data_IF_190426800945
#
_entry.id   IF_190426800945
#
_cell.length_a   1.000
_cell.length_b   1.000
_cell.length_c   1.000
_cell.angle_alpha   90.00
_cell.angle_beta   90.00
_cell.angle_gamma   90.00
#
_symmetry.space_group_name_H-M   'P 1'
#
loop_
_entity.id
_entity.type
_entity.pdbx_description
1 polymer ?
#
# COMPACT_ATOMS: atom_id res chain seq x y z
N UNK A 1 -53.64 -14.77 14.88
CA UNK A 1 -54.22 -14.67 13.13
C UNK A 1 -52.94 -15.15 12.52
N UNK A 2 -52.83 -15.13 11.14
CA UNK A 2 -51.22 -15.00 10.93
C UNK A 2 -51.37 -13.70 10.09
N UNK A 3 -50.02 -13.13 9.67
CA UNK A 3 -50.40 -12.06 8.88
C UNK A 3 -49.81 -12.20 7.54
N UNK A 4 -51.15 -11.56 6.99
CA UNK A 4 -51.43 -11.26 5.45
C UNK A 4 -50.12 -11.03 4.80
N UNK A 5 -49.44 -11.40 3.38
CA UNK A 5 -48.44 -11.27 2.75
C UNK A 5 -48.82 -9.41 2.20
N UNK A 6 -49.81 -9.26 1.85
CA UNK A 6 -49.96 -7.72 1.25
C UNK A 6 -50.25 -6.84 2.02
N UNK A 7 -50.38 -7.25 3.45
CA UNK A 7 -49.86 -5.99 4.33
C UNK A 7 -48.43 -6.06 4.75
N UNK A 8 -47.77 -6.94 4.76
CA UNK A 8 -46.19 -6.90 4.84
C UNK A 8 -45.62 -6.25 3.36
N UNK A 9 -46.24 -6.14 2.36
CA UNK A 9 -45.80 -5.44 1.03
C UNK A 9 -46.25 -4.17 1.33
N UNK A 10 -47.30 -3.75 1.83
CA UNK A 10 -47.51 -2.20 1.89
C UNK A 10 -46.61 -1.85 2.96
N UNK A 11 -46.41 -2.14 4.23
CA UNK A 11 -45.20 -1.73 4.86
C UNK A 11 -43.98 -1.80 4.48
N UNK A 12 -43.41 -2.36 3.66
CA UNK A 12 -42.38 -2.51 2.78
C UNK A 12 -42.24 -1.24 1.72
N UNK A 13 -43.53 -1.30 1.18
CA UNK A 13 -43.51 -0.38 0.21
C UNK A 13 -43.27 1.30 1.04
N UNK A 14 -43.93 1.65 2.58
CA UNK A 14 -43.73 2.51 3.23
C UNK A 14 -42.52 3.34 3.28
N UNK A 15 -41.78 1.67 3.85
CA UNK A 15 -40.33 1.76 4.14
C UNK A 15 -39.17 2.00 3.36
N UNK A 16 -39.49 1.39 2.22
CA UNK A 16 -38.96 2.39 0.85
C UNK A 16 -39.21 3.96 0.50
N UNK A 17 -39.91 3.71 0.65
CA UNK A 17 -40.23 5.56 0.57
C UNK A 17 -39.60 6.67 1.31
N UNK A 18 -38.92 5.99 2.78
CA UNK A 18 -38.30 6.13 3.69
C UNK A 18 -37.69 6.86 3.74
N UNK A 19 -37.09 8.25 3.31
CA UNK A 19 -35.96 8.89 3.67
C UNK A 19 -33.97 8.36 3.44
N UNK A 20 -34.32 7.60 5.03
CA UNK A 20 -33.25 6.81 5.41
C UNK A 20 -33.23 5.03 4.57
N UNK A 21 -33.93 4.72 3.76
CA UNK A 21 -33.78 3.70 3.05
C UNK A 21 -33.94 3.90 0.99
N UNK A 22 -34.28 5.40 0.84
CA UNK A 22 -34.72 5.88 -0.41
C UNK A 22 -33.33 6.60 -0.83
N UNK A 23 -32.15 7.36 0.40
CA UNK A 23 -31.25 7.37 -0.01
C UNK A 23 -30.03 6.24 -0.66
N UNK A 24 -30.58 5.10 -0.02
CA UNK A 24 -28.99 4.14 -0.15
C UNK A 24 -29.99 2.60 -1.09
N UNK A 25 -29.79 3.20 -2.36
CA UNK A 25 -30.32 1.53 -2.83
C UNK A 25 -29.50 0.28 -2.57
N UNK A 26 -28.86 0.24 -2.11
CA UNK A 26 -28.23 -1.39 -1.08
C UNK A 26 -28.96 -1.72 -0.22
N UNK A 27 -29.69 -0.59 0.39
CA UNK A 27 -30.12 -0.85 1.81
C UNK A 27 -31.95 -1.25 1.34
N UNK A 28 -32.19 -0.44 0.49
CA UNK A 28 -33.82 -0.87 -0.33
C UNK A 28 -33.57 -2.05 -1.21
N UNK A 29 -32.68 -2.39 -1.89
CA UNK A 29 -32.49 -3.89 -2.41
C UNK A 29 -31.95 -4.77 -1.38
N UNK A 30 -31.33 -4.61 -0.40
CA UNK A 30 -31.07 -5.62 1.01
C UNK A 30 -32.65 -5.90 1.33
N UNK A 31 -33.26 -4.76 1.85
CA UNK A 31 -34.78 -4.76 2.75
C UNK A 31 -35.46 -5.36 1.91
N UNK A 32 -35.67 -5.30 0.24
CA UNK A 32 -37.12 -5.93 -0.56
C UNK A 32 -36.30 -7.42 -0.73
N UNK A 33 -35.16 -7.68 -1.00
CA UNK A 33 -35.02 -9.28 -1.61
C UNK A 33 -35.08 -9.96 0.37
N UNK A 34 -34.93 -9.58 1.75
CA UNK A 34 -35.37 -10.38 2.64
C UNK A 34 -36.56 -10.28 2.90
N UNK A 35 -37.61 -9.70 2.76
CA UNK A 35 -38.64 -9.58 2.71
C UNK A 35 -39.45 -10.39 1.84
N UNK A 36 -39.16 -10.59 0.77
CA UNK A 36 -39.79 -11.10 -0.51
C UNK A 36 -39.37 -12.46 -0.59
N UNK A 37 -38.71 -13.02 -0.42
CA UNK A 37 -37.59 -13.92 0.20
C UNK A 37 -38.23 -14.87 1.47
N UNK A 38 -38.77 -14.00 2.36
CA UNK A 38 -39.62 -14.63 3.34
C UNK A 38 -40.86 -14.73 3.18
N UNK A 39 -41.47 -14.05 2.59
CA UNK A 39 -42.90 -14.06 2.06
C UNK A 39 -43.13 -15.09 1.41
N UNK A 40 -42.21 -15.57 0.22
CA UNK A 40 -42.06 -16.87 -0.47
C UNK A 40 -41.75 -17.98 -0.18
N UNK A 41 -41.77 -17.64 1.62
CA UNK A 41 -41.74 -19.42 1.98
C UNK A 41 -39.84 -19.55 1.99
N UNK A 42 -38.86 -18.68 1.28
CA UNK A 42 -37.60 -19.15 1.83
C UNK A 42 -36.74 -18.66 2.27
N UNK A 43 -37.17 -18.42 3.32
CA UNK A 43 -36.50 -17.92 4.82
C UNK A 43 -34.96 -18.70 5.01
N UNK A 44 -35.13 -19.86 5.33
CA UNK A 44 -33.93 -20.88 4.81
C UNK A 44 -32.72 -20.47 4.02
N UNK A 45 -33.02 -19.99 2.95
CA UNK A 45 -31.80 -18.92 1.84
C UNK A 45 -31.14 -18.05 2.39
N UNK A 46 -31.36 -17.49 3.30
CA UNK A 46 -31.37 -15.87 4.05
C UNK A 46 -30.05 -16.06 4.67
N UNK A 47 -28.73 -16.60 4.09
CA UNK A 47 -27.59 -16.64 4.66
C UNK A 47 -26.65 -15.40 4.40
N UNK A 48 -25.40 -15.19 4.09
CA UNK A 48 -24.93 -14.11 4.35
C UNK A 48 -24.35 -14.18 2.68
N UNK A 49 -23.74 -15.62 2.48
CA UNK A 49 -23.37 -15.58 0.90
C UNK A 49 -24.52 -15.19 0.19
N UNK A 50 -25.59 -16.33 -0.01
CA UNK A 50 -27.08 -16.26 -0.96
C UNK A 50 -27.33 -14.27 -0.89
N UNK A 51 -27.14 -13.30 -0.16
CA UNK A 51 -27.56 -11.71 0.55
C UNK A 51 -26.51 -11.69 -0.62
N UNK A 52 -25.62 -11.31 -0.48
CA UNK A 52 -24.35 -11.22 -0.87
C UNK A 52 -24.29 -10.94 -2.43
N UNK A 53 -24.78 -12.54 -3.22
CA UNK A 53 -24.52 -12.75 -4.38
C UNK A 53 -25.50 -12.15 -5.35
N UNK A 54 -27.14 -12.71 -4.91
CA UNK A 54 -28.23 -12.42 -5.02
C UNK A 54 -29.04 -11.03 -4.56
N UNK A 55 -28.76 -10.46 -4.28
CA UNK A 55 -29.73 -9.44 -3.55
C UNK A 55 -28.28 -8.19 -3.78
N UNK A 56 -26.98 -8.12 -3.68
CA UNK A 56 -26.19 -6.90 -3.13
C UNK A 56 -25.27 -7.41 -4.51
N UNK A 57 -25.59 -8.51 -6.08
CA UNK A 57 -24.41 -8.31 -6.70
C UNK A 57 -23.10 -8.66 -7.05
N UNK A 58 -22.64 -9.63 -5.65
CA UNK A 58 -21.29 -9.62 -5.75
C UNK A 58 -21.15 -11.14 -6.53
N UNK A 59 -19.51 -11.51 -6.70
CA UNK A 59 -19.02 -12.24 -7.83
C UNK A 59 -19.62 -13.56 -6.91
N UNK A 60 -19.49 -14.49 -7.06
CA UNK A 60 -19.50 -16.31 -6.78
C UNK A 60 -18.45 -16.62 -5.77
N UNK A 61 -17.53 -16.45 -5.48
CA UNK A 61 -16.22 -16.54 -4.96
C UNK A 61 -16.54 -15.53 -3.61
N UNK A 62 -17.50 -15.03 -3.25
CA UNK A 62 -17.37 -13.90 -1.83
C UNK A 62 -17.82 -15.14 -0.85
N UNK A 63 -16.65 -14.35 0.06
CA UNK A 63 -16.68 -15.07 1.48
C UNK A 63 -17.22 -14.36 2.40
N UNK A 64 -18.41 -14.99 2.95
CA UNK A 64 -19.15 -14.26 4.06
C UNK A 64 -18.07 -13.77 5.58
N UNK A 65 -17.32 -14.67 5.44
CA UNK A 65 -15.93 -14.79 6.60
C UNK A 65 -15.38 -13.61 6.73
N UNK A 66 -13.97 -13.31 5.57
CA UNK A 66 -13.49 -12.01 5.47
C UNK A 66 -14.39 -10.81 5.28
N UNK A 67 -15.43 -10.90 4.18
CA UNK A 67 -16.10 -10.03 3.78
C UNK A 67 -17.37 -9.65 4.98
N UNK A 68 -17.03 -8.22 5.60
CA UNK A 68 -18.74 -8.07 6.72
C UNK A 68 -19.59 -7.32 6.05
N UNK A 69 -19.92 -6.62 4.36
CA UNK A 69 -20.54 -6.40 3.98
C UNK A 69 -22.07 -6.65 4.19
N UNK A 70 -22.46 -7.90 4.63
CA UNK A 70 -23.91 -8.60 4.63
C UNK A 70 -24.26 -7.82 5.65
N UNK A 71 -22.76 -7.79 6.73
CA UNK A 71 -23.45 -7.94 8.42
C UNK A 71 -23.51 -6.71 8.38
N UNK A 72 -22.81 -5.30 7.88
CA UNK A 72 -22.77 -4.35 7.73
C UNK A 72 -24.45 -3.81 7.73
N UNK A 73 -24.84 -4.38 6.18
CA UNK A 73 -25.94 -3.96 5.90
C UNK A 73 -27.26 -4.09 6.69
N UNK A 74 -27.25 -5.22 6.94
CA UNK A 74 -28.07 -5.54 8.26
C UNK A 74 -27.86 -4.92 9.22
N UNK A 75 -27.11 -4.27 9.79
CA UNK A 75 -26.50 -3.67 11.04
C UNK A 75 -27.51 -2.02 10.84
N UNK A 76 -27.03 -1.42 9.62
CA UNK A 76 -27.86 -0.29 9.20
C UNK A 76 -29.41 -0.36 8.75
N UNK A 77 -29.43 -1.33 8.39
CA UNK A 77 -31.26 -1.80 8.03
C UNK A 77 -31.85 -1.79 9.55
N UNK A 78 -31.49 -2.51 10.62
CA UNK A 78 -32.10 -2.23 11.80
C UNK A 78 -31.74 -0.98 12.26
N UNK A 79 -30.97 -0.23 12.12
CA UNK A 79 -31.19 1.39 12.72
C UNK A 79 -31.72 1.86 12.34
N UNK A 80 -31.96 2.14 10.52
CA UNK A 80 -32.73 2.77 10.37
C UNK A 80 -34.57 1.92 10.36
N UNK A 81 -34.85 1.17 10.77
CA UNK A 81 -35.85 0.17 11.19
C UNK A 81 -36.78 0.82 12.33
N UNK A 82 -35.40 0.62 13.34
CA UNK A 82 -35.39 1.72 14.54
C UNK A 82 -35.97 2.77 14.66
N UNK A 83 -35.58 3.99 13.69
CA UNK A 83 -35.79 5.30 13.66
C UNK A 83 -37.01 5.44 12.94
N UNK A 84 -37.11 4.57 11.68
CA UNK A 84 -38.49 4.80 11.07
C UNK A 84 -39.78 4.68 12.28
N UNK A 85 -39.85 3.74 12.85
CA UNK A 85 -40.55 3.00 14.06
C UNK A 85 -40.64 3.78 15.07
N UNK A 86 -39.52 5.03 15.67
CA UNK A 86 -39.21 5.70 16.39
C UNK A 86 -40.66 6.97 16.25
N UNK A 87 -41.01 7.22 14.95
CA UNK A 87 -41.95 8.03 15.05
C UNK A 87 -43.42 7.22 14.91
N UNK A 88 -44.30 7.82 16.13
CA UNK A 88 -45.60 7.50 15.87
C UNK A 88 -46.68 7.47 14.76
N UNK A 89 -46.00 8.35 14.00
CA UNK A 89 -46.38 8.67 12.67
C UNK A 89 -46.54 7.07 11.62
N UNK A 90 -45.17 5.97 11.70
CA UNK A 90 -44.97 5.33 11.31
C UNK A 90 -45.51 4.11 11.66
N UNK A 91 -46.15 3.85 12.68
CA UNK A 91 -46.37 2.89 13.80
C UNK A 91 -47.45 1.80 13.13
N UNK A 92 -47.64 1.73 12.00
CA UNK A 92 -48.76 1.04 11.40
C UNK A 92 -49.71 -0.44 11.95
N UNK A 93 -50.35 -0.72 10.79
CA UNK A 93 -50.89 -2.44 11.47
C UNK A 93 -49.84 -3.74 11.63
N UNK A 94 -48.88 -3.52 10.92
CA UNK A 94 -47.67 -4.50 11.11
C UNK A 94 -46.42 -3.09 11.03
N UNK A 95 -45.71 -4.29 11.94
CA UNK A 95 -43.95 -3.89 12.32
C UNK A 95 -42.79 -5.36 11.28
N UNK A 96 -42.06 -4.66 10.51
CA UNK A 96 -41.18 -5.46 9.69
C UNK A 96 -39.61 -5.62 10.97
N UNK A 97 -39.65 -6.27 11.95
CA UNK A 97 -38.30 -6.69 12.50
C UNK A 97 -37.33 -7.49 12.03
N UNK A 98 -36.38 -7.07 12.64
CA UNK A 98 -34.93 -7.43 11.96
C UNK A 98 -34.15 -7.74 12.89
N UNK A 99 -33.89 -9.56 13.69
CA UNK A 99 -33.10 -9.74 14.63
C UNK A 99 -32.24 -10.03 14.86
N UNK A 100 -31.28 -9.18 15.78
CA UNK A 100 -29.99 -9.86 15.83
C UNK A 100 -29.42 -11.11 15.68
N UNK A 101 -28.45 -11.20 14.40
CA UNK A 101 -27.86 -12.25 14.57
C UNK A 101 -28.75 -12.85 13.54
N UNK A 102 -29.63 -12.91 12.74
CA UNK A 102 -30.43 -13.40 11.70
C UNK A 102 -30.45 -12.23 10.51
N UNK A 103 -30.44 -12.84 9.53
CA UNK A 103 -31.15 -11.98 8.26
C UNK A 103 -32.86 -12.14 7.67
N UNK A 104 -33.73 -13.13 8.43
CA UNK A 104 -35.02 -13.63 8.61
C UNK A 104 -35.50 -11.95 9.33
N UNK A 105 -36.33 -11.56 8.32
CA UNK A 105 -37.46 -10.33 9.08
C UNK A 105 -38.82 -11.15 9.73
N UNK A 106 -39.01 -11.11 10.68
CA UNK A 106 -40.42 -10.71 11.63
C UNK A 106 -41.28 -10.26 11.19
N UNK A 107 -42.29 -10.26 11.35
CA UNK A 107 -43.43 -9.59 10.74
C UNK A 107 -44.91 -9.70 11.97
N UNK A 108 -44.82 -8.58 12.64
CA UNK A 108 -45.19 -8.39 13.94
C UNK A 108 -46.51 -7.67 14.02
N UNK A 109 -47.88 -7.94 14.20
CA UNK A 109 -48.96 -6.83 14.43
C UNK A 109 -48.53 -5.97 16.03
N UNK A 110 -48.99 -4.64 15.45
CA UNK A 110 -48.48 -3.69 16.14
C UNK A 110 -49.48 -3.85 17.47
N UNK A 111 -50.89 -4.41 17.86
CA UNK A 111 -51.69 -4.65 18.93
C UNK A 111 -51.18 -5.85 19.33
N UNK A 112 -50.19 -7.14 18.72
CA UNK A 112 -49.21 -7.40 19.90
C UNK A 112 -48.28 -7.70 20.66
N UNK A 113 -47.76 -6.27 20.15
CA UNK A 113 -46.47 -5.70 20.88
C UNK A 113 -47.15 -4.90 21.70
N UNK A 114 -48.21 -4.72 21.92
CA UNK A 114 -49.13 -3.52 22.63
C UNK A 114 -49.86 -4.54 23.86
N UNK A 115 -50.04 -5.89 23.27
CA UNK A 115 -50.64 -7.14 24.42
C UNK A 115 -48.80 -7.32 25.41
N UNK A 116 -48.32 -7.78 24.57
CA UNK A 116 -46.64 -8.11 25.02
C UNK A 116 -46.42 -7.33 26.20
N UNK A 117 -46.33 -6.31 26.02
CA UNK A 117 -45.75 -5.12 27.46
C UNK A 117 -46.78 -5.15 28.47
N UNK A 118 -48.31 -5.21 28.24
CA UNK A 118 -48.82 -5.44 29.34
C UNK A 118 -49.11 -6.87 30.01
N UNK A 119 -47.86 -7.94 29.48
CA UNK A 119 -48.60 -9.31 30.31
C UNK A 119 -47.09 -9.53 30.98
N UNK A 120 -46.45 -8.96 31.03
CA UNK A 120 -45.18 -9.35 31.96
C UNK A 120 -45.47 -9.70 33.37
N UNK A 121 -45.11 -10.55 33.88
CA UNK A 121 -45.71 -10.87 34.99
C UNK A 121 -44.61 -10.00 36.08
N UNK A 122 -44.93 -9.60 37.13
CA UNK A 122 -44.88 -8.97 38.53
C UNK A 122 -43.53 -9.38 38.74
N UNK A 123 -42.21 -9.33 38.58
CA UNK A 123 -41.42 -10.48 39.57
C UNK A 123 -41.20 -9.56 40.83
N UNK A 124 -41.00 -10.13 41.74
CA UNK A 124 -40.96 -9.90 43.22
C UNK A 124 -39.68 -9.14 43.21
N UNK A 125 -39.82 -7.85 44.37
CA UNK A 125 -39.21 -6.89 43.60
C UNK A 125 -37.50 -7.01 44.91
N UNK A 126 -37.49 -8.19 45.83
CA UNK A 126 -36.58 -8.23 46.87
C UNK A 126 -35.27 -8.89 46.23
N UNK A 127 -35.44 -9.90 45.57
CA UNK A 127 -33.78 -10.50 45.32
C UNK A 127 -33.16 -9.49 43.92
N UNK A 128 -33.99 -9.08 43.07
CA UNK A 128 -33.41 -8.53 41.94
C UNK A 128 -32.66 -6.98 42.64
N UNK A 129 -32.42 -6.43 43.31
CA UNK A 129 -32.26 -5.20 43.61
C UNK A 129 -30.73 -5.50 44.59
N UNK A 130 -30.17 -6.77 44.75
CA UNK A 130 -28.97 -7.31 45.31
C UNK A 130 -28.04 -7.90 44.18
N UNK A 131 -28.68 -8.01 42.88
CA UNK A 131 -28.19 -8.44 41.56
C UNK A 131 -27.84 -7.95 40.49
N UNK A 132 -28.87 -6.90 40.47
CA UNK A 132 -28.79 -5.81 39.56
C UNK A 132 -27.81 -4.94 39.74
N UNK A 133 -27.23 -4.70 41.18
CA UNK A 133 -26.19 -3.78 41.59
C UNK A 133 -24.87 -4.13 40.90
N UNK A 134 -24.65 -5.46 41.33
CA UNK A 134 -23.44 -6.56 40.23
C UNK A 134 -23.53 -6.42 38.93
N UNK A 135 -24.49 -6.58 38.11
CA UNK A 135 -25.21 -6.34 36.96
C UNK A 135 -24.53 -5.10 36.23
N UNK A 136 -24.75 -3.76 36.76
CA UNK A 136 -24.82 -2.41 36.62
C UNK A 136 -23.48 -1.93 36.69
N UNK A 137 -22.65 -2.41 37.68
CA UNK A 137 -21.34 -2.09 38.02
C UNK A 137 -20.66 -3.19 37.00
N UNK A 138 -20.72 -4.42 36.35
CA UNK A 138 -20.35 -5.06 35.65
C UNK A 138 -20.31 -4.23 34.39
N UNK A 139 -21.55 -3.92 34.07
CA UNK A 139 -21.72 -3.39 32.39
C UNK A 139 -21.21 -1.73 32.39
N UNK A 140 -20.73 -0.88 33.55
CA UNK A 140 -19.97 0.08 33.57
C UNK A 140 -18.58 0.16 33.70
N UNK A 141 -18.35 -0.95 34.23
CA UNK A 141 -16.88 -1.55 34.36
C UNK A 141 -16.36 -1.74 32.91
N UNK A 142 -17.07 -2.71 32.44
CA UNK A 142 -17.44 -3.39 30.79
C UNK A 142 -17.01 -2.23 29.85
N UNK A 143 -17.51 -1.31 29.98
CA UNK A 143 -17.97 -0.13 29.16
C UNK A 143 -17.06 1.20 29.60
N UNK A 144 -16.42 1.13 30.50
CA UNK A 144 -14.59 2.02 30.81
C UNK A 144 -13.75 1.03 30.31
N UNK A 145 -13.76 -0.43 30.32
CA UNK A 145 -12.78 -0.88 29.78
C UNK A 145 -12.57 -0.75 28.67
N UNK A 146 -13.87 -0.99 27.58
CA UNK A 146 -13.91 -0.37 26.23
C UNK A 146 -13.85 0.67 25.73
N UNK A 147 -13.92 1.75 26.81
CA UNK A 147 -14.21 3.44 26.35
C UNK A 147 -12.20 3.57 27.01
N UNK A 148 -11.72 2.65 27.90
CA UNK A 148 -10.20 2.68 28.22
C UNK A 148 -9.16 2.31 27.06
N UNK A 149 -10.08 1.30 26.71
CA UNK A 149 -9.24 0.69 25.21
C UNK A 149 -9.51 0.90 24.24
N UNK A 150 -10.08 1.80 23.96
CA UNK A 150 -10.51 2.66 22.66
C UNK A 150 -9.96 4.09 22.43
N UNK A 151 -9.43 4.37 23.98
CA UNK A 151 -8.86 5.71 24.33
C UNK A 151 -7.13 5.29 24.59
N UNK A 152 -6.95 4.34 25.26
CA UNK A 152 -5.59 3.51 24.61
C UNK A 152 -4.70 3.01 23.39
N UNK A 153 -5.60 2.98 22.85
CA UNK A 153 -5.34 2.57 21.55
C UNK A 153 -5.58 3.58 20.56
N UNK A 154 -6.32 4.40 20.99
CA UNK A 154 -5.73 5.63 20.02
C UNK A 154 -4.65 6.56 20.30
N UNK A 155 -4.37 6.52 21.89
CA UNK A 155 -2.97 7.22 22.31
C UNK A 155 -1.68 6.37 21.99
N UNK A 156 -2.48 5.40 21.79
CA UNK A 156 -0.85 4.53 21.50
C UNK A 156 -0.64 4.46 19.67
N UNK A 157 -1.62 4.59 18.89
CA UNK A 157 -1.51 4.94 17.73
C UNK A 157 -1.17 6.22 16.92
N UNK A 158 -1.93 7.19 17.93
CA UNK A 158 -1.77 8.75 17.68
C UNK A 158 -0.19 8.69 18.14
N UNK A 159 0.36 8.28 19.43
CA UNK A 159 2.18 8.53 19.50
C UNK A 159 2.86 7.70 18.27
N UNK A 160 2.41 6.80 17.60
CA UNK A 160 3.16 6.15 16.78
C UNK A 160 3.25 6.62 15.45
N UNK A 161 2.29 7.67 15.08
CA UNK A 161 2.23 8.67 13.87
C UNK A 161 3.57 9.49 14.04
N UNK A 162 3.04 10.60 15.38
CA UNK A 162 4.18 11.93 16.01
C UNK A 162 5.30 11.07 16.34
N UNK A 163 5.25 9.90 16.38
CA UNK A 163 7.13 9.29 16.56
C UNK A 163 7.64 9.03 14.96
N UNK A 164 6.81 8.64 14.33
CA UNK A 164 7.73 8.65 12.92
C UNK A 164 8.11 10.16 12.29
N UNK A 165 6.94 10.88 12.34
CA UNK A 165 7.05 12.07 11.54
C UNK A 165 8.15 12.56 12.34
N UNK A 166 8.28 12.34 13.48
CA UNK A 166 9.31 13.24 14.16
C UNK A 166 10.96 12.46 13.86
N UNK A 167 11.02 11.21 13.37
CA UNK A 167 12.33 10.39 13.47
C UNK A 167 12.43 11.15 11.90
N UNK A 168 11.59 10.95 11.02
CA UNK A 168 12.14 11.58 9.69
C UNK A 168 12.88 12.94 9.91
N UNK A 169 11.78 13.83 10.42
CA UNK A 169 12.33 15.49 10.43
C UNK A 169 13.58 15.61 11.48
N UNK A 170 13.73 15.16 12.38
CA UNK A 170 14.78 14.89 13.58
C UNK A 170 15.95 15.64 12.88
N UNK A 171 16.62 16.63 13.29
CA UNK A 171 17.91 17.35 13.28
C UNK A 171 18.89 16.22 13.38
N UNK A 172 19.98 15.32 12.57
CA UNK A 172 20.69 15.02 12.70
C UNK A 172 22.23 15.87 13.16
N UNK A 173 22.98 15.88 13.84
CA UNK A 173 24.62 16.66 13.78
C UNK A 173 24.97 15.87 12.16
N UNK A 174 25.51 16.71 11.82
CA UNK A 174 26.65 16.21 10.32
C UNK A 174 27.60 15.32 10.76
N UNK A 175 27.51 14.31 9.69
CA UNK A 175 28.72 12.98 10.11
C UNK A 175 27.61 11.83 10.82
N UNK A 176 26.73 12.04 11.32
CA UNK A 176 26.02 10.66 12.27
C UNK A 176 25.45 10.01 11.19
N UNK A 177 26.18 8.89 11.35
CA UNK A 177 25.60 7.34 10.43
C UNK A 177 26.22 6.84 9.04
N UNK A 178 25.84 6.13 8.13
CA UNK A 178 26.34 5.63 6.72
C UNK A 178 25.97 7.03 5.73
N UNK A 179 26.92 7.05 4.97
CA UNK A 179 26.57 8.01 3.46
C UNK A 179 26.14 6.71 2.47
N UNK A 180 25.56 7.29 1.54
CA UNK A 180 25.38 6.80 -0.17
C UNK A 180 26.25 5.96 -0.25
N UNK A 181 28.24 6.74 -0.45
CA UNK A 181 28.71 6.01 -0.72
C UNK A 181 29.12 4.99 -0.19
N UNK A 182 28.86 4.29 0.87
CA UNK A 182 28.90 3.15 1.51
C UNK A 182 27.88 2.19 1.54
N UNK A 183 27.01 2.45 0.70
CA UNK A 183 25.49 1.46 1.13
C UNK A 183 25.51 1.06 -0.99
N UNK A 184 25.72 2.14 -1.44
CA UNK A 184 25.07 1.42 -2.73
C UNK A 184 25.90 0.69 -3.84
N UNK A 185 25.61 0.04 -5.08
CA UNK A 185 26.31 -0.94 -5.50
C UNK A 185 27.42 -0.28 -6.22
N UNK A 186 28.29 -0.80 -6.95
CA UNK A 186 29.11 0.33 -7.61
C UNK A 186 29.31 -0.14 -9.10
N UNK A 187 29.74 0.55 -9.64
CA UNK A 187 29.92 0.37 -11.57
C UNK A 187 31.23 0.81 -11.40
N UNK A 188 31.80 0.07 -12.63
CA UNK A 188 32.32 0.28 -13.52
C UNK A 188 32.80 0.50 -15.19
N UNK A 189 33.26 1.27 -15.96
CA UNK A 189 33.40 1.61 -17.22
C UNK A 189 34.59 1.12 -18.17
N UNK A 190 34.43 -0.34 -18.84
CA UNK A 190 35.40 -0.06 -19.97
C UNK A 190 34.57 0.00 -20.99
N UNK A 191 35.43 0.53 -21.78
CA UNK A 191 35.48 0.93 -23.34
C UNK A 191 36.36 0.28 -24.46
N UNK A 192 35.74 -0.73 -25.19
CA UNK A 192 37.11 -1.06 -26.19
C UNK A 192 36.73 -0.91 -27.69
N UNK A 193 37.61 -0.95 -28.54
CA UNK A 193 37.42 -1.04 -29.99
C UNK A 193 38.51 -1.52 -30.82
N UNK A 194 37.63 -1.84 -31.68
CA UNK A 194 38.07 -2.67 -32.74
C UNK A 194 39.06 -1.96 -33.44
N UNK A 195 39.31 -2.61 -34.70
CA UNK A 195 40.40 -2.25 -35.54
C UNK A 195 39.18 -1.59 -36.74
N UNK A 196 39.78 -0.18 -37.16
CA UNK A 196 39.35 0.88 -38.20
C UNK A 196 37.92 1.56 -37.53
N UNK A 197 38.21 2.09 -35.97
CA UNK A 197 36.86 2.68 -35.61
C UNK A 197 37.41 3.93 -36.21
N UNK A 198 36.22 4.77 -36.64
CA UNK A 198 36.16 6.15 -37.15
C UNK A 198 37.09 7.37 -35.90
N UNK A 199 37.56 8.14 -36.65
CA UNK A 199 38.34 9.11 -36.16
C UNK A 199 37.95 9.86 -35.52
N UNK A 200 36.37 9.97 -35.35
CA UNK A 200 35.77 10.60 -34.58
C UNK A 200 35.52 10.37 -33.26
N UNK A 201 35.73 8.97 -32.80
CA UNK A 201 35.33 8.28 -31.79
C UNK A 201 36.67 8.17 -30.97
N UNK A 202 36.22 8.58 -29.14
CA UNK A 202 37.49 8.06 -28.64
C UNK A 202 36.89 7.12 -27.49
N UNK A 203 37.79 6.33 -27.15
CA UNK A 203 37.17 5.26 -26.24
C UNK A 203 37.38 5.84 -24.94
N UNK A 204 38.22 6.74 -24.61
CA UNK A 204 38.11 7.17 -22.82
C UNK A 204 37.33 8.40 -23.47
N UNK A 205 37.08 9.42 -23.72
CA UNK A 205 36.12 10.27 -23.86
C UNK A 205 34.29 9.64 -23.82
N UNK A 206 34.44 8.40 -24.43
CA UNK A 206 33.02 8.12 -24.36
C UNK A 206 33.09 7.18 -22.81
N UNK A 207 34.30 6.72 -22.13
CA UNK A 207 33.99 6.35 -20.97
C UNK A 207 33.73 7.41 -19.90
N UNK A 208 34.20 8.26 -20.00
CA UNK A 208 34.10 9.45 -19.39
C UNK A 208 32.63 10.12 -19.47
N UNK A 209 32.07 10.19 -20.64
CA UNK A 209 30.67 10.29 -21.27
C UNK A 209 29.84 9.34 -19.95
N UNK A 210 30.17 8.26 -20.48
CA UNK A 210 29.04 7.05 -19.28
C UNK A 210 29.15 7.19 -18.06
N UNK A 211 30.21 7.22 -17.48
CA UNK A 211 30.95 7.83 -15.87
C UNK A 211 29.97 9.24 -15.81
N UNK A 212 29.87 9.91 -16.17
CA UNK A 212 29.51 11.25 -15.80
C UNK A 212 27.76 11.37 -16.44
N UNK A 213 27.35 10.23 -17.03
CA UNK A 213 25.80 10.21 -16.95
C UNK A 213 25.20 9.80 -15.76
N UNK A 214 25.88 8.54 -15.27
CA UNK A 214 25.51 7.52 -14.16
C UNK A 214 25.76 8.20 -13.05
N UNK A 215 26.86 9.00 -13.04
CA UNK A 215 26.87 10.15 -11.37
C UNK A 215 25.36 10.53 -11.64
N UNK A 216 24.68 10.79 -12.57
CA UNK A 216 23.49 11.90 -12.13
C UNK A 216 22.29 11.42 -11.17
N UNK A 217 22.46 9.75 -11.37
CA UNK A 217 21.48 8.70 -11.21
C UNK A 217 21.26 8.61 -9.39
N UNK A 218 22.52 9.14 -8.58
CA UNK A 218 23.09 9.22 -7.45
C UNK A 218 22.06 7.55 -6.69
N UNK A 219 22.04 6.45 -7.63
CA UNK A 219 21.90 5.40 -7.44
C UNK A 219 22.92 4.40 -7.41
N UNK A 220 24.16 4.62 -7.79
CA UNK A 220 25.33 3.52 -8.32
C UNK A 220 26.59 4.73 -7.73
N UNK A 221 27.79 4.08 -7.45
CA UNK A 221 28.93 4.49 -6.99
C UNK A 221 29.89 4.39 -8.80
N UNK A 222 30.40 5.27 -8.78
CA UNK A 222 30.87 5.11 -9.95
C UNK A 222 32.56 5.28 -9.72
N UNK A 223 33.04 3.97 -9.62
CA UNK A 223 34.75 3.46 -9.64
C UNK A 223 35.42 3.02 -10.72
N UNK A 224 36.73 3.69 -10.67
CA UNK A 224 37.63 3.66 -12.02
C UNK A 224 37.63 2.48 -12.35
N UNK A 225 38.26 1.84 -11.50
CA UNK A 225 38.82 0.40 -11.74
C UNK A 225 37.81 -0.66 -10.66
N UNK A 226 38.08 -2.22 -10.53
CA UNK A 226 37.51 -3.49 -10.36
C UNK A 226 38.72 -3.38 -8.89
N UNK A 227 39.63 -2.83 -8.74
CA UNK A 227 40.48 -3.00 -7.78
C UNK A 227 40.31 -1.95 -6.90
N UNK A 228 39.56 -0.42 -7.53
CA UNK A 228 39.01 0.49 -6.70
C UNK A 228 38.11 -0.23 -6.07
N UNK A 229 37.12 -0.89 -6.69
CA UNK A 229 36.13 -1.20 -5.81
C UNK A 229 36.44 -1.61 -4.30
N UNK A 230 37.22 -3.16 -4.67
CA UNK A 230 37.30 -3.74 -4.11
C UNK A 230 37.95 -3.64 -2.46
N UNK A 231 38.55 -2.28 -2.90
CA UNK A 231 39.16 -1.40 -1.57
C UNK A 231 38.29 -0.82 -0.44
N UNK A 232 36.85 -0.26 -1.44
CA UNK A 232 35.86 0.05 -0.33
C UNK A 232 35.04 -0.74 0.31
N UNK A 233 34.84 -1.65 -0.32
CA UNK A 233 34.27 -3.09 0.42
C UNK A 233 34.07 -4.09 -0.13
N UNK A 234 34.42 -5.44 0.24
CA UNK A 234 34.57 -6.94 -0.28
C UNK A 234 33.11 -7.16 -0.26
N UNK A 235 32.17 -6.30 0.42
CA UNK A 235 30.18 -6.63 0.51
C UNK A 235 29.66 -5.69 -0.30
N UNK A 236 30.29 -5.00 -1.58
CA UNK A 236 29.11 -4.28 -2.17
C UNK A 236 29.33 -5.06 -3.30
N UNK A 237 28.09 -4.66 -3.55
CA UNK A 237 27.95 -5.45 -5.20
C UNK A 237 28.29 -4.46 -5.88
N UNK A 238 29.25 -5.34 -7.15
CA UNK A 238 30.09 -4.74 -7.95
C UNK A 238 30.06 -4.87 -9.32
N UNK A 239 29.52 -4.00 -9.96
CA UNK A 239 28.90 -4.07 -11.81
C UNK A 239 30.02 -3.92 -12.64
N UNK A 240 30.25 -4.31 -13.80
CA UNK A 240 31.04 -3.93 -15.19
C UNK A 240 29.77 -3.58 -16.23
N UNK A 241 30.27 -2.00 -16.52
CA UNK A 241 29.27 -1.96 -18.25
C UNK A 241 30.55 -2.08 -18.89
N UNK A 242 30.63 -3.09 -19.92
CA UNK A 242 31.54 -3.19 -21.13
C UNK A 242 31.35 -2.93 -22.14
N UNK A 243 31.69 -1.72 -22.98
CA UNK A 243 31.26 -1.71 -24.17
C UNK A 243 32.39 -1.79 -25.29
N UNK A 244 32.14 -2.91 -26.47
CA UNK A 244 33.01 -3.27 -27.17
C UNK A 244 32.27 -2.54 -28.41
N UNK A 245 32.87 -1.60 -29.33
CA UNK A 245 32.94 -1.26 -30.28
C UNK A 245 33.06 -1.28 -31.27
N UNK A 246 32.65 -1.48 -32.96
CA UNK A 246 33.52 -1.78 -33.98
C UNK A 246 32.72 -1.07 -35.29
N UNK A 247 33.63 -1.29 -36.23
CA UNK A 247 32.87 -0.69 -37.39
C UNK A 247 32.06 -1.66 -38.60
N UNK A 248 30.97 -1.38 -38.87
CA UNK A 248 29.89 -2.33 -39.66
C UNK A 248 29.09 -1.54 -40.46
N UNK A 249 29.59 -1.93 -41.86
CA UNK A 249 28.87 -0.96 -43.33
C UNK A 249 28.60 0.34 -42.85
N UNK A 250 29.78 0.94 -42.63
CA UNK A 250 29.91 2.46 -42.36
C UNK A 250 29.56 2.55 -40.97
N UNK A 251 29.08 2.10 -40.62
CA UNK A 251 28.43 2.45 -39.46
C UNK A 251 29.11 1.86 -38.09
N UNK A 252 29.57 3.00 -36.43
CA UNK A 252 29.91 2.48 -35.55
C UNK A 252 28.54 1.64 -34.98
N UNK A 253 28.94 0.09 -34.65
CA UNK A 253 28.51 -0.44 -34.15
C UNK A 253 28.71 -0.78 -32.59
N UNK A 254 28.18 -0.96 -31.89
CA UNK A 254 29.04 -2.14 -30.35
C UNK A 254 27.63 -2.96 -29.33
N UNK A 255 28.21 -3.40 -28.53
CA UNK A 255 28.19 -4.43 -27.59
C UNK A 255 28.17 -3.73 -25.73
N UNK A 256 27.06 -3.66 -25.33
CA UNK A 256 27.07 -3.35 -23.84
C UNK A 256 26.42 -4.36 -23.12
N UNK A 257 27.78 -5.35 -22.28
CA UNK A 257 27.44 -6.33 -21.68
C UNK A 257 27.83 -5.74 -20.21
N UNK A 258 26.72 -6.35 -19.31
CA UNK A 258 26.55 -6.24 -17.98
C UNK A 258 26.90 -7.30 -17.11
N UNK A 259 28.00 -7.12 -16.62
CA UNK A 259 28.12 -8.43 -15.69
C UNK A 259 28.45 -8.05 -13.96
N UNK A 260 28.20 -9.48 -13.51
CA UNK A 260 28.77 -9.13 -11.71
C UNK A 260 30.22 -9.11 -11.78
N UNK A 261 30.69 -8.18 -11.31
CA UNK A 261 32.17 -8.47 -11.47
C UNK A 261 32.89 -9.41 -10.60
N UNK A 262 32.05 -10.11 -9.41
CA UNK A 262 33.06 -10.65 -8.35
C UNK A 262 32.70 -12.01 -8.92
N UNK A 263 31.42 -12.66 -9.49
CA UNK A 263 31.41 -14.19 -10.02
C UNK A 263 31.54 -14.01 -11.55
N UNK A 264 31.44 -13.22 -12.78
CA UNK A 264 31.74 -12.77 -13.85
C UNK A 264 30.35 -13.13 -14.57
N UNK A 265 29.40 -13.04 -13.92
CA UNK A 265 28.41 -13.67 -14.59
C UNK A 265 27.10 -12.24 -15.35
N UNK A 266 27.07 -13.13 -16.56
CA UNK A 266 26.47 -12.09 -17.34
C UNK A 266 25.07 -11.62 -17.07
N UNK A 267 24.28 -10.36 -16.62
CA UNK A 267 23.42 -9.71 -16.45
C UNK A 267 22.28 -9.59 -17.81
N UNK A 268 22.92 -8.92 -18.97
CA UNK A 268 22.36 -8.76 -20.19
C UNK A 268 23.29 -7.92 -20.99
N UNK A 269 22.64 -7.95 -22.24
CA UNK A 269 23.51 -7.51 -23.19
C UNK A 269 22.79 -6.70 -24.39
N UNK A 270 23.32 -5.57 -24.65
CA UNK A 270 22.55 -4.86 -25.79
C UNK A 270 23.15 -4.29 -27.12
N UNK A 271 22.64 -4.25 -27.82
CA UNK A 271 23.39 -3.44 -29.14
C UNK A 271 23.46 -2.10 -29.07
N UNK A 272 24.40 -1.73 -29.02
CA UNK A 272 24.00 0.15 -29.53
C UNK A 272 24.34 0.30 -30.87
N UNK A 273 23.78 1.25 -31.56
CA UNK A 273 24.64 1.89 -32.97
C UNK A 273 24.92 3.41 -32.17
N UNK A 274 26.17 3.87 -33.21
CA UNK A 274 26.52 5.56 -32.43
C UNK A 274 26.57 5.82 -33.78
N UNK A 275 26.28 7.65 -33.88
CA UNK A 275 26.00 8.11 -34.72
C UNK A 275 27.30 9.45 -34.43
N UNK A 276 27.91 9.85 -35.03
CA UNK A 276 29.11 11.09 -34.28
C UNK A 276 28.33 12.05 -34.18
N UNK A 277 26.35 12.38 -34.50
CA UNK A 277 25.73 13.50 -33.97
C UNK A 277 25.56 12.96 -32.23
N UNK A 278 24.96 12.04 -32.29
CA UNK A 278 24.43 11.37 -31.02
C UNK A 278 25.45 11.50 -29.63
N UNK A 279 27.20 11.25 -30.36
CA UNK A 279 28.12 11.16 -29.29
C UNK A 279 28.55 12.72 -29.10
N UNK A 280 28.43 13.77 -30.06
CA UNK A 280 28.36 15.24 -29.65
C UNK A 280 27.63 16.04 -29.25
N UNK A 281 26.30 16.17 -28.79
CA UNK A 281 25.08 16.55 -28.26
C UNK A 281 24.45 16.47 -27.24
N UNK A 282 25.37 15.94 -26.59
CA UNK A 282 25.03 15.68 -25.11
C UNK A 282 25.58 16.71 -23.86
N UNK A 283 24.29 17.46 -23.46
CA UNK A 283 24.39 18.21 -22.28
C UNK A 283 24.12 17.77 -20.80
N UNK A 284 24.93 17.51 -19.94
CA UNK A 284 24.56 16.84 -18.97
C UNK A 284 23.92 16.93 -17.70
N UNK A 285 22.46 17.77 -17.97
CA UNK A 285 21.32 18.58 -17.38
C UNK A 285 20.34 17.65 -17.79
N UNK A 286 20.07 16.90 -19.03
CA UNK A 286 18.42 17.18 -19.33
C UNK A 286 18.24 15.61 -18.79
N UNK A 287 17.50 14.97 -17.63
CA UNK A 287 16.87 13.32 -17.91
C UNK A 287 15.91 14.04 -18.32
N UNK A 288 15.54 14.77 -18.87
CA UNK A 288 13.69 14.64 -20.22
C UNK A 288 14.59 14.14 -21.32
N UNK A 289 15.71 14.02 -21.64
CA UNK A 289 15.65 13.10 -22.70
C UNK A 289 16.86 12.20 -22.94
N UNK A 290 16.94 11.01 -22.61
CA UNK A 290 18.19 10.12 -22.21
C UNK A 290 19.09 9.84 -23.35
N UNK A 291 20.21 10.01 -24.25
CA UNK A 291 20.43 9.68 -25.83
C UNK A 291 20.30 8.18 -25.67
N UNK A 292 20.04 7.50 -26.72
CA UNK A 292 19.77 6.50 -27.61
C UNK A 292 21.13 5.16 -26.94
N UNK A 293 22.13 5.66 -27.07
CA UNK A 293 23.42 5.44 -26.46
C UNK A 293 23.29 4.71 -25.32
N UNK A 294 22.93 6.05 -24.56
CA UNK A 294 23.02 5.97 -22.91
C UNK A 294 21.97 5.33 -22.09
N UNK A 295 20.63 5.08 -23.20
CA UNK A 295 19.43 4.50 -22.58
C UNK A 295 19.87 2.67 -22.03
N UNK A 296 20.36 2.29 -22.22
CA UNK A 296 20.70 0.81 -21.96
C UNK A 296 21.45 1.32 -20.26
N UNK A 297 22.07 1.93 -20.15
CA UNK A 297 22.91 2.16 -19.61
C UNK A 297 22.08 2.81 -17.58
N UNK A 298 20.90 3.42 -18.16
CA UNK A 298 19.80 4.05 -17.63
C UNK A 298 19.29 3.10 -17.03
N UNK A 299 18.12 2.09 -18.16
CA UNK A 299 17.56 0.97 -17.60
C UNK A 299 18.59 -0.13 -16.62
N UNK A 300 19.82 0.08 -16.69
CA UNK A 300 20.68 -0.33 -16.10
C UNK A 300 20.79 -0.32 -14.48
N UNK A 301 21.12 1.09 -14.13
CA UNK A 301 21.48 1.53 -13.02
C UNK A 301 20.61 2.44 -12.19
N UNK A 302 19.19 3.11 -13.06
CA UNK A 302 18.27 3.49 -12.05
C UNK A 302 17.79 2.57 -11.06
N UNK A 303 17.01 3.52 -10.41
CA UNK A 303 16.24 2.74 -9.10
C UNK A 303 15.21 1.76 -10.11
N UNK A 304 15.05 0.53 -9.42
CA UNK A 304 14.47 -0.65 -9.91
C UNK A 304 15.15 -1.22 -11.33
N UNK A 305 16.17 -0.43 -11.59
CA UNK A 305 16.97 -1.27 -12.98
C UNK A 305 17.70 -2.68 -13.08
N UNK A 306 17.64 -3.03 -13.99
CA UNK A 306 18.45 -4.46 -13.77
C UNK A 306 19.80 -5.10 -13.11
N UNK A 307 20.19 -3.69 -12.39
CA UNK A 307 21.42 -4.14 -10.64
C UNK A 307 20.51 -4.06 -9.87
N UNK A 308 19.57 -3.59 -9.81
CA UNK A 308 18.70 -3.66 -8.51
C UNK A 308 17.93 -4.96 -8.69
N UNK A 309 17.44 -5.53 -9.42
CA UNK A 309 17.14 -6.60 -9.49
C UNK A 309 18.03 -8.07 -9.62
N UNK A 310 19.04 -7.72 -9.41
CA UNK A 310 20.01 -8.65 -9.59
C UNK A 310 20.56 -8.65 -8.31
N UNK A 311 20.40 -7.39 -7.25
CA UNK A 311 20.79 -7.54 -5.79
C UNK A 311 20.03 -7.77 -5.07
N UNK A 312 18.68 -7.89 -5.56
CA UNK A 312 17.49 -8.53 -4.81
C UNK A 312 17.53 -10.05 -4.50
N UNK A 313 18.38 -11.00 -5.05
CA UNK A 313 18.85 -12.38 -5.66
C UNK A 313 19.92 -13.16 -4.93
N UNK A 314 20.65 -11.81 -4.55
CA UNK A 314 22.26 -11.88 -4.29
C UNK A 314 22.21 -12.70 -2.41
N UNK A 315 22.71 -13.85 -2.26
CA UNK A 315 22.87 -14.43 -0.72
C UNK A 315 23.60 -13.76 0.25
N UNK A 316 24.17 -12.80 0.62
CA UNK A 316 24.79 -12.06 1.03
C UNK A 316 25.48 -10.63 1.22
N UNK A 317 23.36 -10.15 1.09
CA UNK A 317 23.39 -8.45 1.11
C UNK A 317 23.15 -8.50 2.73
N UNK A 318 24.16 -7.41 3.08
CA UNK A 318 23.28 -6.89 4.49
C UNK A 318 23.47 -5.44 4.82
N UNK A 319 22.73 -5.18 5.76
CA UNK A 319 22.88 -4.03 6.69
C UNK A 319 21.40 -3.34 5.33
N UNK A 320 21.95 -1.91 5.09
CA UNK A 320 21.15 -0.88 4.65
C UNK A 320 20.75 -1.31 3.07
N UNK A 321 21.50 -2.10 2.61
CA UNK A 321 21.44 -2.49 0.79
C UNK A 321 19.80 -3.96 1.18
N UNK A 322 20.54 -4.61 2.24
CA UNK A 322 19.34 -6.09 2.32
C UNK A 322 18.10 -5.11 2.60
N UNK A 323 17.89 -4.10 3.34
CA UNK A 323 16.93 -3.48 3.66
C UNK A 323 16.15 -2.64 2.03
N UNK A 324 17.15 -2.21 1.01
CA UNK A 324 16.69 -1.62 -0.33
C UNK A 324 15.86 -2.87 -1.08
N UNK A 325 16.82 -3.97 -0.92
CA UNK A 325 16.09 -5.31 -1.33
C UNK A 325 14.71 -5.69 -1.36
N UNK A 326 14.22 -5.60 0.40
CA UNK A 326 12.96 -5.80 0.45
C UNK A 326 12.09 -4.53 -0.12
N UNK A 327 12.55 -3.48 -0.26
CA UNK A 327 11.81 -2.28 -1.06
C UNK A 327 11.40 -2.77 -2.65
N UNK A 328 12.53 -3.08 -3.51
CA UNK A 328 12.92 -3.53 -4.54
C UNK A 328 12.14 -4.94 -5.01
N UNK A 329 11.57 -5.46 -3.86
CA UNK A 329 11.11 -6.79 -3.88
C UNK A 329 9.77 -6.26 -3.93
N UNK A 330 9.31 -5.74 -3.05
CA UNK A 330 7.86 -5.44 -2.95
C UNK A 330 7.32 -4.68 -4.53
N UNK A 331 8.31 -3.37 -4.86
CA UNK A 331 7.63 -2.75 -6.16
C UNK A 331 7.45 -4.25 -7.39
N UNK A 332 8.32 -4.86 -7.46
CA UNK A 332 8.27 -6.12 -8.00
C UNK A 332 6.91 -6.71 -8.36
N UNK A 333 7.15 -7.14 -6.66
CA UNK A 333 5.62 -7.61 -6.25
C UNK A 333 4.74 -7.07 -5.40
N UNK A 334 3.96 -5.95 -5.44
CA UNK A 334 3.12 -5.41 -4.22
C UNK A 334 2.41 -6.52 -3.33
N UNK A 335 2.95 -6.86 -2.27
CA UNK A 335 1.96 -7.29 -1.66
C UNK A 335 1.39 -6.52 -0.25
N UNK A 336 0.57 -6.59 0.88
CA UNK A 336 1.02 -5.97 2.05
C UNK A 336 1.93 -6.38 3.25
N UNK A 337 2.95 -7.78 3.14
CA UNK A 337 3.31 -8.19 3.76
C UNK A 337 4.86 -7.34 3.38
N UNK A 338 4.68 -7.45 2.48
CA UNK A 338 6.03 -6.65 1.29
C UNK A 338 6.19 -5.63 1.75
N UNK A 339 5.26 -4.32 1.50
CA UNK A 339 5.16 -3.62 1.87
C UNK A 339 5.46 -2.77 3.53
N UNK A 340 4.74 -3.77 4.77
CA UNK A 340 5.09 -3.63 5.99
C UNK A 340 6.66 -4.12 6.16
N UNK A 341 7.03 -4.77 5.28
CA UNK A 341 8.37 -5.49 5.50
C UNK A 341 9.48 -4.19 5.00
N UNK A 342 9.00 -3.83 4.16
CA UNK A 342 9.96 -2.53 3.47
C UNK A 342 9.62 -1.44 4.62
N UNK A 343 8.66 -0.84 4.54
CA UNK A 343 8.61 0.20 5.67
C UNK A 343 9.31 0.20 7.10
N UNK A 344 9.16 -0.83 7.70
CA UNK A 344 9.45 -0.69 9.01
C UNK A 344 11.27 -0.94 8.91
N UNK A 345 12.02 -1.51 7.83
CA UNK A 345 12.87 -2.03 7.57
C UNK A 345 13.97 -0.61 6.98
N UNK A 346 13.12 0.56 6.68
CA UNK A 346 12.96 2.20 6.39
C UNK A 346 13.61 2.96 7.28
N UNK A 347 11.99 2.46 7.92
CA UNK A 347 12.49 2.80 9.07
C UNK A 347 13.50 3.26 10.27
N UNK A 348 13.50 1.96 10.24
CA UNK A 348 15.12 1.48 11.46
C UNK A 348 16.12 1.64 10.79
N UNK A 349 16.18 2.07 9.26
CA UNK A 349 17.25 2.46 8.86
C UNK A 349 17.60 3.98 8.24
N UNK A 350 16.70 4.58 8.88
CA UNK A 350 16.66 6.04 8.74
C UNK A 350 16.95 6.34 10.35
N UNK A 351 16.56 5.88 11.17
CA UNK A 351 17.27 5.73 12.67
C UNK A 351 18.24 5.09 12.97
N UNK A 352 19.05 4.22 12.35
CA UNK A 352 20.84 4.21 12.77
C UNK A 352 21.29 4.88 11.71
N UNK A 353 21.31 5.81 10.17
CA UNK A 353 21.72 6.27 8.99
C UNK A 353 20.78 7.56 8.83
N UNK A 354 21.12 8.46 9.90
CA UNK A 354 20.27 9.44 9.49
C UNK A 354 20.20 10.20 8.58
N UNK A 355 21.64 9.88 7.57
CA UNK A 355 22.50 10.78 6.36
C UNK A 355 22.36 9.68 5.42
N UNK A 356 21.41 8.92 5.22
CA UNK A 356 21.59 7.98 4.01
C UNK A 356 20.65 8.32 3.55
N UNK A 357 20.32 9.17 2.25
CA UNK A 357 19.30 9.81 1.89
C UNK A 357 18.79 8.75 0.80
N UNK A 358 18.96 8.08 0.42
CA UNK A 358 18.45 6.71 -0.43
C UNK A 358 17.05 6.24 0.43
N UNK A 359 17.52 5.91 1.88
CA UNK A 359 16.33 5.44 3.03
C UNK A 359 15.29 6.43 2.96
N UNK A 360 15.76 7.69 2.78
CA UNK A 360 14.41 8.86 2.73
C UNK A 360 13.15 8.30 1.76
N UNK A 361 14.17 8.55 0.55
CA UNK A 361 13.41 8.52 -1.11
C UNK A 361 12.62 7.52 -0.56
N UNK A 362 13.45 6.20 -1.02
CA UNK A 362 12.53 5.29 -1.02
C UNK A 362 11.56 4.65 0.26
N UNK A 363 11.50 5.15 1.31
CA UNK A 363 10.59 5.24 2.24
C UNK A 363 9.13 6.35 1.93
N UNK A 364 9.80 7.79 1.53
CA UNK A 364 8.54 8.21 0.53
C UNK A 364 7.82 7.72 -0.68
N UNK A 365 8.51 6.90 -1.25
CA UNK A 365 7.73 6.04 -2.54
C UNK A 365 6.89 5.14 -1.57
N UNK A 366 7.14 4.62 -0.52
CA UNK A 366 6.75 3.34 0.11
C UNK A 366 5.45 4.07 0.74
N UNK A 367 5.66 5.20 1.09
CA UNK A 367 4.43 5.54 1.74
C UNK A 367 2.97 6.62 0.66
N UNK A 368 3.64 6.87 -0.12
CA UNK A 368 2.50 6.74 -1.71
C UNK A 368 1.83 5.73 -1.99
N UNK A 369 2.95 4.62 -1.79
CA UNK A 369 2.40 3.27 -2.03
C UNK A 369 1.24 2.74 -1.31
N UNK A 370 1.39 3.00 0.08
CA UNK A 370 0.55 3.27 0.92
C UNK A 370 -0.65 3.32 0.61
N UNK A 371 -0.66 4.81 0.64
CA UNK A 371 -2.23 5.68 -0.03
C UNK A 371 -2.71 5.04 -1.25
N UNK A 372 -1.90 4.93 -2.29
CA UNK A 372 -2.67 4.78 -3.42
C UNK A 372 -3.00 3.13 -3.81
N UNK A 373 -2.33 2.32 -2.64
CA UNK A 373 -3.18 1.28 -3.07
C UNK A 373 -3.86 0.33 -1.74
N UNK A 374 -3.90 1.20 -0.80
CA UNK A 374 -4.47 0.84 0.47
C UNK A 374 -3.66 0.15 1.18
N UNK A 375 -2.31 -0.35 1.45
CA UNK A 375 -1.41 -1.02 1.76
C UNK A 375 -1.24 -0.66 3.21
N UNK A 376 -1.83 -1.89 4.52
CA UNK A 376 -0.93 -1.35 5.95
C UNK A 376 -1.45 -0.38 6.34
N UNK A 377 -2.57 0.69 6.02
CA UNK A 377 -2.82 1.72 6.24
C UNK A 377 -2.58 2.31 7.78
N UNK A 378 -1.99 2.89 8.16
CA UNK A 378 -2.06 3.33 9.67
C UNK A 378 -2.59 5.15 9.88
N UNK A 379 -2.79 4.81 11.22
CA UNK A 379 -3.65 6.57 12.23
C UNK A 379 -2.45 7.60 11.18
N UNK A 380 -2.99 8.55 10.91
CA UNK A 380 -2.57 9.69 10.12
C UNK A 380 -2.59 9.33 8.58
N UNK A 381 -1.84 10.69 7.93
CA UNK A 381 -1.62 11.32 6.32
C UNK A 381 -0.28 10.13 5.88
N UNK A 382 -0.28 9.05 5.30
CA UNK A 382 0.88 8.65 4.87
C UNK A 382 1.39 9.49 3.61
N UNK A 383 0.58 10.08 3.08
CA UNK A 383 1.25 11.80 1.93
C UNK A 383 1.89 12.81 2.72
N UNK A 384 1.63 12.71 4.13
CA UNK A 384 2.21 13.80 5.04
C UNK A 384 3.84 13.50 5.32
N UNK A 385 3.99 12.05 5.61
CA UNK A 385 4.79 11.57 5.59
C UNK A 385 6.06 11.14 4.83
N UNK A 386 5.04 11.06 3.78
CA UNK A 386 6.15 10.62 2.33
C UNK A 386 6.48 12.16 1.80
N UNK A 387 5.69 12.91 2.11
CA UNK A 387 6.70 14.71 1.50
C UNK A 387 6.91 15.12 2.74
N UNK A 388 7.12 14.76 3.73
CA UNK A 388 8.63 14.66 5.02
C UNK A 388 9.54 13.96 4.71
N UNK A 389 9.47 12.64 4.24
CA UNK A 389 10.81 11.86 3.78
C UNK A 389 11.26 12.41 2.70
N UNK A 390 10.35 12.52 1.47
CA UNK A 390 11.26 13.06 0.42
C UNK A 390 11.92 14.72 0.39
N UNK A 391 11.18 15.61 1.56
CA UNK A 391 11.99 17.22 1.66
C UNK A 391 13.19 16.99 2.42
N UNK A 392 13.10 15.94 3.40
CA UNK A 392 13.95 15.51 3.88
C UNK A 392 15.38 15.06 3.11
N UNK A 393 15.30 14.01 2.22
CA UNK A 393 15.81 13.44 1.20
C UNK A 393 16.32 14.84 -0.11
N UNK A 394 15.60 16.06 -0.32
CA UNK A 394 15.81 17.37 -0.87
C UNK A 394 16.98 17.57 0.02
N UNK A 395 17.00 18.19 1.01
CA UNK A 395 18.05 18.83 2.07
C UNK A 395 19.14 18.32 2.45
N UNK A 396 18.97 17.10 2.36
CA UNK A 396 20.33 16.26 2.66
C UNK A 396 21.52 16.47 1.31
N UNK A 397 20.53 16.43 0.21
CA UNK A 397 21.11 16.23 -1.17
C UNK A 397 20.63 16.94 -2.09
N UNK A 398 20.37 18.21 -2.42
CA UNK A 398 19.52 19.12 -3.00
C UNK A 398 20.10 18.83 -4.69
N UNK A 399 21.04 18.58 -4.87
CA UNK A 399 21.05 18.17 -6.55
C UNK A 399 21.01 17.03 -6.83
N UNK A 400 20.63 15.92 -6.25
CA UNK A 400 20.13 14.35 -6.27
C UNK A 400 18.76 14.61 -7.14
N UNK A 401 18.89 13.72 -8.16
CA UNK A 401 17.74 13.66 -9.13
C UNK A 401 16.70 12.58 -8.26
N UNK A 402 17.33 11.82 -7.64
CA UNK A 402 16.38 10.70 -6.92
C UNK A 402 15.04 11.29 -5.84
N UNK A 403 15.17 12.17 -5.24
CA UNK A 403 14.15 12.82 -4.49
C UNK A 403 13.39 13.46 -5.25
N UNK A 404 13.32 13.77 -6.42
CA UNK A 404 12.53 14.28 -7.52
C UNK A 404 11.99 13.37 -9.11
N UNK A 405 12.59 12.32 -8.81
CA UNK A 405 11.59 10.93 -9.40
C UNK A 405 10.40 10.70 -8.57
#
# INVERSE_FOLDING_TARGET
>A
MAVQPDMVRAELARILAYDGITNSAMLSVFLRFVVEETLAGRAKRLKAYTIAVEALGRPVDFDPNGNPLVRVQARRLRDVLSRYYADPANAGEIRIEMPVGSYVPEFVRTEDLFKAKQSEPALDSKDVWRRSGYILIGLAVFLGLVIAGWYAWHLIHRSSYHNRLAAITADYPAGTGLDAARVLPQIFVTVMTGTGAHAWFDADRYRQRVEAFAQNFNDVIVVRTQEEALRFSSSQPTYQLQFSFGVLEDAMRGVLQITDANDGRLLDAKEIVLDEAMVRMYRPGSLAQTPNDLNAVRLAIESYGLIYTDIVKLSSIDGPLACFGKVYAFQANPTQSGHLAARQCLEDTIRQHPQLIQAYSLLGGIYISEYLNNLNSMPGDPLELADAALKKAVRLLPNSSLAYQ
#
